data_IF_462687938914
#
_entry.id   IF_462687938914
#
_cell.length_a   1.000
_cell.length_b   1.000
_cell.length_c   1.000
_cell.angle_alpha   90.00
_cell.angle_beta   90.00
_cell.angle_gamma   90.00
#
_symmetry.space_group_name_H-M   'P 1'
#
loop_
_entity.id
_entity.type
_entity.pdbx_description
1 polymer ?
#
# COMPACT_ATOMS: atom_id res chain seq x y z
N UNK A 1 -3.41 3.03 -9.71
CA UNK A 1 -2.81 4.69 -8.71
C UNK A 1 -2.62 5.97 -9.37
N UNK A 2 -2.85 6.16 -10.85
CA UNK A 2 -2.78 7.25 -11.76
C UNK A 2 -4.46 7.92 -11.54
N UNK A 3 -5.37 6.81 -11.81
CA UNK A 3 -6.68 6.91 -11.43
C UNK A 3 -7.25 7.49 -10.25
N UNK A 4 -6.55 6.77 -9.57
CA UNK A 4 -7.77 7.06 -7.75
C UNK A 4 -6.35 8.47 -7.39
N UNK A 5 -5.34 9.02 -7.69
CA UNK A 5 -4.46 10.09 -7.39
C UNK A 5 -5.26 11.13 -8.11
N UNK A 6 -6.37 11.26 -9.77
CA UNK A 6 -6.61 12.25 -9.96
C UNK A 6 -8.20 12.23 -9.63
N UNK A 7 -9.04 10.99 -9.42
CA UNK A 7 -10.16 11.38 -8.02
C UNK A 7 -9.80 12.25 -6.89
N UNK A 8 -8.87 11.65 -6.10
CA UNK A 8 -8.56 12.44 -5.15
C UNK A 8 -7.93 13.86 -5.05
N UNK A 9 -7.10 14.45 -6.37
CA UNK A 9 -6.99 15.81 -6.26
C UNK A 9 -7.78 16.56 -7.08
N UNK A 10 -9.32 15.75 -7.47
CA UNK A 10 -10.57 16.52 -8.21
C UNK A 10 -10.86 16.56 -6.52
N UNK A 11 -11.29 15.56 -5.79
CA UNK A 11 -12.01 15.92 -4.50
C UNK A 11 -11.63 16.88 -3.78
N UNK A 12 -10.22 17.35 -3.45
CA UNK A 12 -9.09 18.20 -3.01
C UNK A 12 -9.17 19.53 -3.33
N UNK A 13 -9.41 19.84 -5.08
CA UNK A 13 -9.34 20.29 -5.09
C UNK A 13 -10.90 21.91 -5.46
N UNK A 14 -12.08 20.76 -5.18
CA UNK A 14 -13.26 21.33 -4.82
C UNK A 14 -13.85 21.79 -5.43
N UNK A 15 -14.18 21.86 -6.77
CA UNK A 15 -15.01 22.91 -7.98
C UNK A 15 -16.15 22.97 -7.35
N UNK A 16 -16.92 21.83 -6.92
CA UNK A 16 -18.55 21.79 -6.81
C UNK A 16 -18.87 21.92 -5.55
N UNK A 17 -19.69 22.91 -5.15
CA UNK A 17 -20.32 22.88 -3.55
C UNK A 17 -20.97 21.51 -2.82
N UNK A 18 -21.49 20.57 -3.62
CA UNK A 18 -21.49 19.19 -3.04
C UNK A 18 -20.11 18.26 -2.96
N UNK A 19 -19.11 18.69 -3.31
CA UNK A 19 -18.14 18.21 -2.91
C UNK A 19 -17.21 19.01 -1.99
N UNK A 20 -17.74 20.02 -1.26
CA UNK A 20 -17.35 21.08 -0.53
C UNK A 20 -18.29 20.03 0.76
N UNK A 21 -19.35 19.84 0.88
CA UNK A 21 -20.38 18.81 1.54
C UNK A 21 -19.83 17.29 2.16
N UNK A 22 -19.63 16.72 1.22
CA UNK A 22 -18.98 15.30 1.26
C UNK A 22 -17.51 15.74 1.90
N UNK A 23 -16.59 16.45 1.40
CA UNK A 23 -15.61 17.48 2.22
C UNK A 23 -16.15 17.53 3.87
N UNK A 24 -16.84 18.14 4.09
CA UNK A 24 -17.19 18.01 5.91
C UNK A 24 -17.86 17.18 6.07
N UNK A 25 -18.10 16.34 5.60
CA UNK A 25 -18.74 15.06 5.96
C UNK A 25 -17.70 14.16 6.50
N UNK A 26 -16.69 13.91 5.08
CA UNK A 26 -15.73 12.82 5.21
C UNK A 26 -14.60 13.37 6.67
N UNK A 27 -14.25 14.56 6.51
CA UNK A 27 -13.49 15.10 7.56
C UNK A 27 -13.85 14.74 8.87
N UNK A 28 -15.44 15.06 9.05
CA UNK A 28 -15.47 15.28 10.09
C UNK A 28 -16.13 14.24 10.83
N UNK A 29 -16.96 13.03 10.39
CA UNK A 29 -17.68 12.06 10.63
C UNK A 29 -16.51 10.85 10.50
N UNK A 30 -15.48 10.72 9.80
CA UNK A 30 -15.00 9.94 9.85
C UNK A 30 -14.21 9.46 11.42
N UNK A 31 -14.47 8.13 11.78
CA UNK A 31 -14.02 8.07 13.34
C UNK A 31 -12.37 7.59 13.21
N UNK A 32 -11.73 7.66 14.64
CA UNK A 32 -10.79 7.48 14.51
C UNK A 32 -10.01 6.41 14.02
N UNK A 33 -10.44 5.11 14.46
CA UNK A 33 -10.78 3.69 14.45
C UNK A 33 -10.38 3.34 12.59
N UNK A 34 -11.63 4.40 12.08
CA UNK A 34 -10.87 3.93 10.64
C UNK A 34 -9.74 4.79 10.24
N UNK A 35 -9.27 5.67 10.29
CA UNK A 35 -8.10 6.27 10.18
C UNK A 35 -6.87 5.02 10.51
N UNK A 36 -6.65 4.61 12.02
CA UNK A 36 -5.99 3.65 12.44
C UNK A 36 -6.00 2.76 11.45
N UNK A 37 -7.30 1.95 11.03
CA UNK A 37 -6.69 0.79 10.18
C UNK A 37 -6.42 1.19 8.17
N UNK A 38 -6.95 2.12 7.93
CA UNK A 38 -6.16 2.74 6.72
C UNK A 38 -4.87 2.85 7.14
N UNK A 39 -4.03 3.59 8.05
CA UNK A 39 -2.76 3.82 8.10
C UNK A 39 -1.96 2.35 8.46
N UNK A 40 -2.51 1.32 9.28
CA UNK A 40 -1.87 -0.04 9.60
C UNK A 40 -1.98 -0.91 7.98
N UNK A 41 -2.84 -0.89 7.18
CA UNK A 41 -3.49 -1.29 5.98
C UNK A 41 -1.87 -0.63 5.40
N UNK A 42 -1.89 0.67 5.22
CA UNK A 42 -0.62 0.56 4.32
C UNK A 42 0.47 0.73 4.69
N UNK A 43 0.88 0.86 6.31
CA UNK A 43 2.25 0.40 7.19
C UNK A 43 2.62 -1.39 6.76
N UNK A 44 1.19 -2.16 6.73
CA UNK A 44 1.19 -3.56 6.13
C UNK A 44 2.55 -3.69 5.01
N UNK A 45 2.38 -3.08 4.44
CA UNK A 45 3.61 -3.03 2.77
C UNK A 45 4.95 -2.72 3.09
N UNK A 46 5.71 -3.60 2.76
CA UNK A 46 7.18 -3.33 2.88
C UNK A 46 7.68 -3.41 1.72
N UNK A 47 7.28 -2.41 0.82
CA UNK A 47 8.33 -2.78 -0.42
C UNK A 47 10.10 -2.81 0.55
N UNK A 48 10.34 -4.07 -0.31
CA UNK A 48 12.07 -4.77 -0.24
C UNK A 48 12.57 -4.85 -1.41
N UNK A 49 14.01 -4.50 -1.14
CA UNK A 49 14.89 -4.71 -3.32
C UNK A 49 14.82 -6.52 -3.49
N UNK A 50 14.64 -6.78 -4.06
CA UNK A 50 14.54 -8.12 -4.21
C UNK A 50 15.65 -9.29 -4.31
N UNK A 51 16.94 -8.50 -4.22
CA UNK A 51 18.20 -9.15 -4.36
C UNK A 51 18.83 -9.35 -2.69
N UNK A 52 18.19 -8.63 -2.00
CA UNK A 52 18.24 -8.33 -0.28
C UNK A 52 17.84 -9.24 0.34
N UNK A 53 18.31 -9.64 1.33
CA UNK A 53 17.61 -10.70 2.46
C UNK A 53 16.08 -10.54 2.73
N UNK A 54 15.07 -11.28 3.13
CA UNK A 54 13.83 -10.31 4.22
C UNK A 54 14.61 -9.81 5.29
N UNK A 55 14.02 -8.57 5.46
CA UNK A 55 13.97 -8.35 6.93
C UNK A 55 13.46 -8.54 7.77
N UNK A 56 14.42 -9.09 8.89
CA UNK A 56 13.58 -10.03 10.22
C UNK A 56 12.36 -9.10 10.40
N UNK A 57 11.01 -9.74 10.89
CA UNK A 57 10.30 -8.89 11.51
C UNK A 57 10.66 -8.57 12.77
N UNK A 58 10.55 -7.31 13.10
CA UNK A 58 11.30 -7.20 14.02
C UNK A 58 9.90 -6.57 15.38
N UNK A 59 8.88 -6.17 14.54
CA UNK A 59 7.26 -5.92 15.49
C UNK A 59 6.31 -7.23 15.99
N UNK A 60 5.39 -6.65 16.49
CA UNK A 60 4.31 -7.78 17.00
C UNK A 60 3.36 -7.72 16.00
N UNK A 61 3.33 -6.46 15.14
CA UNK A 61 2.45 -6.39 14.28
C UNK A 61 2.19 -7.38 12.94
N UNK A 62 1.19 -7.61 12.61
CA UNK A 62 0.70 -8.53 11.25
C UNK A 62 1.79 -7.56 10.23
N UNK A 63 2.08 -8.39 9.36
CA UNK A 63 3.19 -7.97 8.54
C UNK A 63 2.50 -8.87 7.20
N UNK A 64 2.20 -8.74 5.31
CA UNK A 64 1.50 -8.79 5.53
C UNK A 64 3.00 -9.93 4.62
N UNK A 65 2.69 -11.08 3.87
CA UNK A 65 3.87 -11.92 3.33
C UNK A 65 4.83 -11.12 1.78
N UNK A 66 5.91 -10.71 2.38
CA UNK A 66 6.18 -10.18 0.88
C UNK A 66 6.59 -11.00 -0.44
N UNK A 67 5.17 -11.12 -1.41
CA UNK A 67 5.37 -12.03 -2.34
C UNK A 67 6.22 -11.31 -3.45
N UNK A 68 7.46 -12.42 -4.06
CA UNK A 68 8.41 -11.58 -4.79
C UNK A 68 7.42 -11.33 -6.30
N UNK A 69 7.84 -11.10 -7.52
CA UNK A 69 7.07 -10.57 -8.35
C UNK A 69 7.47 -12.60 -9.04
N UNK A 70 6.07 -12.80 -10.04
CA UNK A 70 6.63 -13.70 -11.15
C UNK A 70 7.85 -13.57 -12.20
N UNK A 71 7.99 -12.63 -12.41
CA UNK A 71 9.27 -12.62 -12.81
C UNK A 71 10.22 -13.28 -11.59
N UNK A 72 10.87 -12.25 -11.02
CA UNK A 72 11.87 -12.80 -10.23
C UNK A 72 11.63 -13.97 -9.45
N UNK A 73 10.37 -14.59 -9.25
CA UNK A 73 10.57 -15.76 -9.03
C UNK A 73 10.95 -16.78 -10.01
N UNK A 74 11.18 -17.13 -10.97
CA UNK A 74 11.19 -17.53 -12.55
C UNK A 74 12.77 -17.22 -12.89
N UNK A 75 13.49 -16.06 -12.66
CA UNK A 75 14.82 -16.06 -12.65
C UNK A 75 15.18 -17.02 -11.61
N UNK A 76 15.03 -16.83 -10.44
CA UNK A 76 15.53 -17.33 -9.17
C UNK A 76 15.29 -18.59 -9.49
N UNK A 77 14.27 -19.60 -10.02
CA UNK A 77 14.68 -20.78 -10.56
C UNK A 77 15.25 -21.31 -11.37
N UNK A 78 15.48 -20.25 -12.60
CA UNK A 78 16.59 -20.61 -13.60
C UNK A 78 18.19 -20.71 -12.83
N UNK A 79 18.19 -20.21 -11.76
CA UNK A 79 19.65 -19.96 -11.45
C UNK A 79 19.57 -20.78 -10.27
N UNK A 80 18.49 -21.43 -9.65
CA UNK A 80 19.06 -22.66 -9.07
C UNK A 80 18.87 -23.90 -9.59
N UNK A 81 18.26 -24.06 -10.63
CA UNK A 81 18.99 -25.17 -11.77
C UNK A 81 19.88 -25.39 -12.68
N UNK A 82 20.58 -23.94 -12.45
CA UNK A 82 21.99 -23.88 -13.33
C UNK A 82 23.22 -24.72 -12.20
N UNK A 83 23.51 -24.79 -10.58
CA UNK A 83 23.87 -24.85 -10.03
C UNK A 83 24.53 -26.30 -10.74
N UNK A 84 25.79 -26.39 -10.91
CA UNK A 84 26.69 -27.40 -11.59
C UNK A 84 26.51 -28.15 -10.35
#
# INVERSE_FOLDING_TARGET
>A
MLESSRVTSKAMGGQHWWERILRYVFFNLIPDWIHQKIYTKMAEYRPQITFLPFAVNRGTGRVAPQKPSKRYTEEQAKMKGVAI
#
